data_IF_171052946746
#
_entry.id   IF_171052946746
#
_cell.length_a   1.000
_cell.length_b   1.000
_cell.length_c   1.000
_cell.angle_alpha   90.00
_cell.angle_beta   90.00
_cell.angle_gamma   90.00
#
_symmetry.space_group_name_H-M   'P 1'
#
loop_
_entity.id
_entity.type
_entity.pdbx_description
1 polymer ?
#
# COMPACT_ATOMS: atom_id res chain seq x y z
N UNK A 1 -2.68 19.66 -7.60
CA UNK A 1 -1.15 19.61 -7.63
C UNK A 1 -0.50 18.85 -6.69
N UNK A 2 -0.45 20.06 -5.59
CA UNK A 2 0.82 19.81 -4.28
C UNK A 2 -0.47 18.91 -3.14
N UNK A 3 -1.58 19.34 -2.67
CA UNK A 3 -2.52 18.47 -2.12
C UNK A 3 -2.47 17.23 -2.52
N UNK A 4 -2.43 16.86 -3.77
CA UNK A 4 -2.03 14.86 -4.12
C UNK A 4 -0.87 14.34 -3.97
N UNK A 5 0.34 15.34 -4.19
CA UNK A 5 2.09 14.84 -3.87
C UNK A 5 1.45 14.54 -2.57
N UNK A 6 1.17 15.82 -0.74
CA UNK A 6 1.28 15.37 0.28
C UNK A 6 0.31 14.30 0.46
N UNK A 7 -0.77 14.35 -0.01
CA UNK A 7 -2.19 13.19 0.18
C UNK A 7 -0.82 11.60 0.08
N UNK A 8 -0.41 11.51 -1.26
CA UNK A 8 0.23 10.35 -1.49
C UNK A 8 1.23 10.05 -0.49
N UNK A 9 1.78 11.14 0.15
CA UNK A 9 2.85 10.63 0.78
C UNK A 9 2.11 10.62 2.16
N UNK A 10 1.26 11.09 3.06
CA UNK A 10 0.35 10.78 4.18
C UNK A 10 -0.39 9.50 3.78
N UNK A 11 -0.59 8.72 3.00
CA UNK A 11 -1.51 7.51 2.55
C UNK A 11 0.13 6.56 2.79
N UNK A 12 1.02 6.96 2.06
CA UNK A 12 2.26 5.72 2.14
C UNK A 12 2.59 5.83 3.47
N UNK A 13 2.84 6.46 4.05
CA UNK A 13 3.03 6.57 5.65
C UNK A 13 2.46 5.90 6.17
N UNK A 14 1.11 6.12 6.54
CA UNK A 14 0.04 5.69 7.40
C UNK A 14 0.59 4.50 6.99
N UNK A 15 -0.07 3.87 5.70
CA UNK A 15 -0.12 2.61 5.30
C UNK A 15 0.79 1.28 5.64
N UNK A 16 2.29 1.62 5.27
CA UNK A 16 3.32 1.11 5.06
C UNK A 16 3.42 1.18 6.38
N UNK A 17 3.56 2.38 7.29
CA UNK A 17 4.12 1.84 9.03
C UNK A 17 2.80 1.04 9.95
N UNK A 18 1.67 1.01 9.54
CA UNK A 18 1.02 0.73 10.41
C UNK A 18 0.94 -1.07 9.73
N UNK A 19 0.05 -1.08 8.40
CA UNK A 19 -0.39 -2.50 7.91
C UNK A 19 0.86 -3.33 7.52
N UNK A 20 1.86 -2.66 7.20
CA UNK A 20 3.64 -3.20 6.76
C UNK A 20 4.35 -3.09 8.18
N UNK A 21 5.14 -2.28 8.61
CA UNK A 21 6.13 -2.43 9.86
C UNK A 21 5.63 -2.73 11.01
N UNK A 22 4.34 -2.13 11.58
CA UNK A 22 3.76 -2.74 12.66
C UNK A 22 3.15 -4.12 12.98
N UNK A 23 2.25 -4.30 11.54
CA UNK A 23 1.42 -5.81 12.08
C UNK A 23 2.74 -6.53 11.92
N UNK A 24 3.21 -6.82 10.84
CA UNK A 24 4.27 -8.06 10.56
C UNK A 24 5.60 -8.39 12.00
N UNK A 25 5.90 -6.91 12.78
CA UNK A 25 6.62 -6.81 13.73
C UNK A 25 5.67 -7.63 14.81
N UNK A 26 4.71 -7.68 14.96
CA UNK A 26 3.70 -7.30 16.26
C UNK A 26 2.99 -9.18 15.78
N UNK A 27 2.56 -9.65 14.98
CA UNK A 27 2.49 -10.97 14.32
C UNK A 27 3.74 -11.78 14.47
N UNK A 28 4.81 -11.27 14.22
CA UNK A 28 6.22 -11.77 14.81
C UNK A 28 6.34 -12.09 15.73
N UNK A 29 5.65 -11.26 16.81
CA UNK A 29 6.11 -11.28 18.44
C UNK A 29 5.10 -12.06 18.77
N UNK A 30 4.14 -12.14 18.08
CA UNK A 30 3.14 -13.37 18.42
C UNK A 30 3.86 -15.13 18.15
N UNK A 31 4.62 -14.95 17.14
CA UNK A 31 5.44 -16.52 16.83
C UNK A 31 4.66 -17.02 15.87
N UNK A 32 3.91 -15.65 15.00
CA UNK A 32 3.15 -16.64 13.64
C UNK A 32 4.07 -16.60 12.69
N UNK A 33 3.62 -17.48 11.41
CA UNK A 33 4.71 -17.67 10.26
C UNK A 33 4.18 -16.53 9.03
N UNK A 34 6.05 -16.22 8.99
CA UNK A 34 6.24 -15.26 8.26
C UNK A 34 4.99 -15.57 6.75
N UNK A 35 4.92 -16.29 6.27
CA UNK A 35 3.63 -16.99 5.09
C UNK A 35 2.50 -15.95 5.87
N UNK A 36 2.01 -16.86 6.74
CA UNK A 36 0.62 -16.27 7.42
C UNK A 36 0.25 -14.84 7.59
N UNK A 37 1.42 -13.79 8.58
CA UNK A 37 1.69 -12.60 8.90
C UNK A 37 1.55 -11.81 7.53
N UNK A 38 2.50 -11.78 6.13
CA UNK A 38 2.80 -11.05 5.01
C UNK A 38 0.98 -10.93 4.47
N UNK A 39 0.29 -12.70 4.30
CA UNK A 39 -0.86 -12.54 3.65
C UNK A 39 -1.83 -12.15 4.10
N UNK A 40 -2.00 -11.89 6.15
CA UNK A 40 -3.14 -11.33 6.30
C UNK A 40 -2.82 -9.78 5.99
N UNK A 41 -1.91 -9.57 6.28
CA UNK A 41 -1.28 -8.25 5.77
C UNK A 41 -1.73 -7.43 4.69
N UNK A 42 -1.32 -8.28 3.69
CA UNK A 42 -2.19 -7.93 2.68
C UNK A 42 -3.52 -7.79 2.30
N UNK A 43 -4.24 -8.82 2.60
CA UNK A 43 -5.73 -8.95 2.59
C UNK A 43 -6.51 -7.64 3.17
N UNK A 44 -5.71 -7.61 4.85
CA UNK A 44 -5.93 -6.50 5.36
C UNK A 44 -6.01 -5.03 4.56
N UNK A 45 -4.87 -4.72 3.92
CA UNK A 45 -4.44 -3.75 3.03
C UNK A 45 -5.85 -3.57 2.17
N UNK A 46 -5.90 -5.22 1.27
CA UNK A 46 -6.33 -4.72 -0.01
C UNK A 46 -8.72 -4.48 0.24
N UNK A 47 -8.70 -5.17 1.63
CA UNK A 47 -9.91 -4.73 2.42
C UNK A 47 -10.59 -3.32 2.36
N UNK A 48 -9.46 -2.65 3.19
CA UNK A 48 -9.92 -1.53 2.80
C UNK A 48 -10.07 -0.94 1.42
N UNK A 49 -9.41 -1.17 0.86
CA UNK A 49 -9.52 -0.32 -0.41
C UNK A 49 -10.69 -1.04 -1.45
N UNK A 50 -11.57 -2.11 -0.84
CA UNK A 50 -12.50 -2.29 -1.37
C UNK A 50 -14.14 -1.60 -2.03
N UNK A 51 -13.73 0.00 -1.30
CA UNK A 51 -14.90 0.95 -1.35
C UNK A 51 -14.60 1.30 -2.77
N UNK A 52 -13.12 1.34 -3.44
CA UNK A 52 -13.04 1.87 -4.65
C UNK A 52 -12.90 0.81 -5.72
N UNK A 53 -13.58 -0.58 -5.79
CA UNK A 53 -13.82 -1.59 -6.38
C UNK A 53 -12.67 -2.77 -6.02
N UNK A 54 -13.49 -3.85 -6.80
CA UNK A 54 -12.48 -4.95 -6.89
C UNK A 54 -10.68 -5.16 -7.31
N UNK A 55 -11.25 -4.10 -8.88
CA UNK A 55 -9.78 -3.56 -9.31
C UNK A 55 -8.30 -3.35 -8.25
N UNK A 56 -9.10 -1.78 -7.19
CA UNK A 56 -8.22 -1.51 -6.47
C UNK A 56 -7.75 -2.63 -5.29
N UNK A 57 -8.93 -3.28 -4.53
CA UNK A 57 -8.70 -4.69 -4.11
C UNK A 57 -7.36 -5.33 -4.13
N UNK A 58 -7.70 -5.71 -5.65
CA UNK A 58 -6.50 -6.94 -6.23
C UNK A 58 -5.29 -6.06 -6.09
N UNK A 59 -5.27 -5.43 -6.78
CA UNK A 59 -3.49 -4.12 -6.70
C UNK A 59 -3.08 -3.94 -5.89
N UNK A 60 -3.65 -3.20 -4.55
CA UNK A 60 -3.30 -2.97 -3.40
C UNK A 60 -3.29 -4.68 -2.38
N UNK A 61 -3.88 -5.74 -2.24
CA UNK A 61 -3.48 -7.01 -1.86
C UNK A 61 -2.44 -7.74 -2.81
N UNK A 62 -1.76 -7.28 -3.83
CA UNK A 62 -0.61 -8.11 -4.63
C UNK A 62 0.55 -6.65 -4.34
N UNK A 63 0.29 -5.48 -3.79
CA UNK A 63 0.89 -4.94 -3.38
C UNK A 63 1.56 -5.05 -1.92
N UNK A 64 0.71 -5.64 -1.00
CA UNK A 64 0.50 -5.87 0.11
C UNK A 64 1.57 -7.15 0.12
N UNK A 65 1.41 -8.18 -0.59
CA UNK A 65 1.85 -9.08 -0.65
C UNK A 65 3.81 -9.01 -1.01
N UNK A 66 3.90 -8.19 -2.15
CA UNK A 66 5.09 -7.53 -2.32
C UNK A 66 5.85 -7.14 -1.33
N UNK A 67 5.32 -6.16 -0.49
CA UNK A 67 5.66 -5.01 0.43
C UNK A 67 6.40 -5.63 1.53
N UNK A 68 5.06 -6.45 1.93
CA UNK A 68 5.00 -7.55 3.06
C UNK A 68 6.71 -8.55 3.25
N UNK A 69 7.05 -8.88 2.12
CA UNK A 69 8.29 -10.16 1.30
C UNK A 69 9.27 -9.04 1.53
N UNK A 70 9.17 -8.11 1.29
CA UNK A 70 10.49 -7.16 0.99
C UNK A 70 10.77 -6.79 2.59
N UNK A 71 9.93 -5.99 3.33
CA UNK A 71 10.16 -5.64 4.95
C UNK A 71 10.59 -6.99 5.68
N UNK A 72 10.21 -7.96 5.54
CA UNK A 72 10.41 -9.32 6.00
C UNK A 72 12.29 -9.61 6.03
N UNK A 73 12.49 -9.29 4.54
CA UNK A 73 14.46 -9.23 4.31
C UNK A 73 14.93 -8.03 5.16
N UNK A 74 14.17 -6.88 4.51
CA UNK A 74 15.17 -5.23 5.17
C UNK A 74 14.74 -4.91 6.28
N UNK A 75 13.48 -5.08 7.09
CA UNK A 75 13.09 -4.64 8.25
C UNK A 75 13.46 -3.13 8.08
N UNK A 76 12.89 -2.18 6.78
CA UNK A 76 13.11 -0.87 6.84
C UNK A 76 11.75 -0.62 6.03
N UNK A 77 10.89 0.28 6.58
CA UNK A 77 9.66 0.90 6.29
C UNK A 77 9.64 1.82 5.50
N UNK A 78 10.85 2.81 5.31
CA UNK A 78 10.77 4.62 4.61
C UNK A 78 10.83 3.74 2.71
N UNK A 79 11.96 2.94 2.05
CA UNK A 79 11.82 2.61 1.31
C UNK A 79 10.74 2.09 0.28
N UNK A 80 9.48 1.68 1.29
CA UNK A 80 7.94 0.96 1.28
C UNK A 80 7.30 2.16 1.19
N UNK A 81 7.49 3.16 1.72
CA UNK A 81 7.00 4.26 2.18
C UNK A 81 6.69 5.17 0.49
N UNK A 82 8.77 5.06 0.45
CA UNK A 82 9.27 5.86 -1.05
C UNK A 82 8.31 5.60 -2.02
N UNK A 83 8.31 4.09 -2.18
CA UNK A 83 7.69 3.88 -3.52
C UNK A 83 6.22 3.48 -3.52
N UNK A 84 5.46 3.72 -2.65
CA UNK A 84 4.14 3.60 -2.25
C UNK A 84 3.62 5.11 -2.55
N UNK A 85 4.06 6.22 -2.40
CA UNK A 85 4.01 7.47 -2.84
C UNK A 85 4.23 7.98 -3.82
N UNK A 86 5.23 7.11 -4.45
CA UNK A 86 5.69 7.22 -6.12
C UNK A 86 4.67 6.71 -7.01
N UNK A 87 4.02 5.66 -6.41
CA UNK A 87 2.89 4.70 -7.42
C UNK A 87 1.08 5.60 -6.92
N UNK A 88 1.26 6.26 -5.35
CA UNK A 88 0.07 7.22 -5.42
C UNK A 88 0.08 8.53 -6.79
N UNK A 89 1.86 9.07 -6.80
CA UNK A 89 1.35 10.38 -7.18
C UNK A 89 1.12 9.58 -8.66
N UNK A 90 1.82 8.67 -9.01
CA UNK A 90 1.41 8.30 -10.73
C UNK A 90 -0.17 8.58 -11.04
N UNK A 91 -0.39 7.60 -9.78
CA UNK A 91 -2.16 7.32 -10.20
C UNK A 91 -2.95 8.29 -9.73
N UNK A 92 -2.70 9.45 -8.83
CA UNK A 92 -3.94 10.22 -8.90
C UNK A 92 -3.38 11.47 -10.34
N UNK A 93 -2.06 12.02 -10.70
CA UNK A 93 -2.14 13.44 -11.42
C UNK A 93 -2.05 12.07 -12.66
N UNK A 94 -2.01 10.93 -13.01
CA UNK A 94 -2.80 10.73 -14.36
C UNK A 94 -3.64 10.26 -14.41
N UNK A 95 -4.67 10.03 -13.80
CA UNK A 95 -6.15 10.11 -13.45
C UNK A 95 -6.55 11.59 -13.46
N UNK A 96 -6.03 12.28 -12.86
CA UNK A 96 -6.39 14.04 -12.78
C UNK A 96 -5.96 14.58 -14.03
N UNK A 97 -5.32 14.14 -14.78
CA UNK A 97 -4.67 14.88 -16.02
C UNK A 97 -5.45 13.96 -17.06
N UNK A 98 -5.44 12.51 -17.28
CA UNK A 98 -6.13 11.80 -18.40
C UNK A 98 -7.10 11.54 -17.91
N UNK A 99 -7.68 11.16 -17.16
CA UNK A 99 -9.22 10.81 -16.82
C UNK A 99 -10.21 11.22 -18.21
N UNK A 100 -10.39 12.43 -18.01
CA UNK A 100 -11.10 13.08 -18.66
C UNK A 100 -10.79 12.62 -20.22
N UNK A 101 -10.14 12.11 -20.68
CA UNK A 101 -9.39 11.89 -21.99
C UNK A 101 -9.93 10.41 -22.34
N UNK A 102 -10.19 9.71 -21.42
CA UNK A 102 -10.52 8.23 -21.39
C UNK A 102 -11.42 7.78 -21.09
N UNK A 103 -12.56 8.96 -20.50
CA UNK A 103 -14.09 8.91 -20.02
C UNK A 103 -14.36 8.05 -18.47
N UNK A 104 -12.82 8.33 -18.09
CA UNK A 104 -13.34 8.15 -16.46
C UNK A 104 -12.91 9.60 -15.82
N UNK A 105 -14.37 10.29 -15.49
CA UNK A 105 -14.44 11.61 -14.86
C UNK A 105 -15.52 12.51 -15.34
#
# INVERSE_FOLDING_TARGET
MPVLVLSAVRHAVVEEVIVVGYLLDRFGKFGWSTTLAIVLSALLRGSYHLYQGFGPFIGNAVMGLVFGWIYTKTKRVMPLVVAHALLDIVAFVGFSVFGKAIGLG
#
